data_IF_301728365263
#
_entry.id   IF_301728365263
#
_cell.length_a   1.000
_cell.length_b   1.000
_cell.length_c   1.000
_cell.angle_alpha   90.00
_cell.angle_beta   90.00
_cell.angle_gamma   90.00
#
_symmetry.space_group_name_H-M   'P 1'
#
loop_
_entity.id
_entity.type
_entity.pdbx_description
1 polymer ?
#
# COMPACT_ATOMS: atom_id res chain seq x y z
N UNK A 1 11.39 -23.48 -8.02
CA UNK A 1 11.83 -22.15 -7.04
C UNK A 1 12.45 -22.38 -6.08
N UNK A 2 13.20 -21.68 -5.53
CA UNK A 2 14.37 -22.39 -4.45
C UNK A 2 13.84 -21.59 -2.83
N UNK A 3 13.65 -22.30 -2.18
CA UNK A 3 12.97 -21.06 -1.11
C UNK A 3 13.92 -19.77 -0.53
N UNK A 4 15.34 -20.22 -0.81
CA UNK A 4 16.31 -19.07 -0.73
C UNK A 4 16.28 -17.93 -1.80
N UNK A 5 15.73 -18.23 -2.95
CA UNK A 5 15.56 -17.11 -3.99
C UNK A 5 14.22 -16.11 -3.39
N UNK A 6 13.30 -17.14 -3.20
CA UNK A 6 11.35 -16.56 -2.38
C UNK A 6 11.99 -15.74 -1.28
N UNK A 7 12.88 -16.00 -0.56
CA UNK A 7 13.04 -15.30 0.49
C UNK A 7 14.18 -14.56 0.57
N UNK A 8 15.04 -14.22 -0.22
CA UNK A 8 15.74 -12.86 -0.54
C UNK A 8 14.59 -11.77 -1.24
N UNK A 9 13.97 -12.69 -2.49
CA UNK A 9 12.84 -11.86 -3.41
C UNK A 9 11.85 -11.02 -2.56
N UNK A 10 11.70 -11.89 -0.99
CA UNK A 10 10.82 -11.03 -0.09
C UNK A 10 11.57 -9.92 0.65
N UNK A 11 12.85 -10.78 1.47
CA UNK A 11 13.59 -9.38 2.12
C UNK A 11 13.17 -7.96 1.37
N UNK A 12 14.26 -8.22 -0.22
CA UNK A 12 13.78 -6.99 -0.90
C UNK A 12 12.67 -6.40 -0.94
N UNK A 13 11.27 -6.79 -1.38
CA UNK A 13 10.37 -6.35 -1.82
C UNK A 13 10.02 -5.67 0.01
N UNK A 14 10.07 -6.53 1.10
CA UNK A 14 9.92 -5.39 2.76
C UNK A 14 10.46 -3.92 2.57
N UNK A 15 11.58 -4.11 2.07
CA UNK A 15 12.37 -2.94 2.28
C UNK A 15 12.27 -1.81 1.13
N UNK A 16 11.66 -2.76 0.02
CA UNK A 16 11.01 -1.53 -1.25
C UNK A 16 9.98 -1.05 -1.17
N UNK A 17 9.03 -1.75 -0.20
CA UNK A 17 7.68 -1.42 0.16
C UNK A 17 7.39 -0.86 1.18
N UNK A 18 8.39 -0.79 2.04
CA UNK A 18 8.95 0.78 3.03
C UNK A 18 9.10 1.64 2.62
N UNK A 19 10.29 1.67 1.57
CA UNK A 19 10.52 3.27 0.21
C UNK A 19 9.39 3.60 -0.13
N UNK A 20 8.38 2.56 -0.59
CA UNK A 20 7.10 3.31 -1.36
C UNK A 20 6.26 4.10 -0.40
N UNK A 21 6.54 3.23 0.65
CA UNK A 21 5.07 4.03 2.09
C UNK A 21 5.61 5.39 2.01
N UNK A 22 7.06 5.39 2.46
CA UNK A 22 7.72 6.89 2.40
C UNK A 22 7.10 7.93 1.43
N UNK A 23 7.51 7.33 0.05
CA UNK A 23 6.96 7.98 -0.92
C UNK A 23 5.72 8.56 -1.01
N UNK A 24 4.61 7.27 -1.03
CA UNK A 24 3.43 7.90 -0.96
C UNK A 24 3.18 8.59 0.34
N UNK A 25 3.43 8.74 1.36
CA UNK A 25 3.59 9.78 2.65
C UNK A 25 3.54 11.01 2.01
N UNK A 26 4.46 10.83 1.87
CA UNK A 26 5.47 12.24 1.11
C UNK A 26 4.16 12.68 -0.23
N UNK A 27 3.96 12.02 -0.60
CA UNK A 27 3.07 12.71 -2.05
C UNK A 27 1.64 12.91 -1.59
N UNK A 28 0.92 12.16 -0.16
CA UNK A 28 -0.56 12.54 0.45
C UNK A 28 0.04 13.28 1.29
N UNK A 29 0.55 13.84 1.80
CA UNK A 29 1.20 14.86 2.56
C UNK A 29 1.07 15.85 2.15
N UNK A 30 1.58 16.31 1.09
CA UNK A 30 1.45 17.16 0.02
C UNK A 30 -0.11 17.80 -0.49
N UNK A 31 -0.36 16.53 -1.52
CA UNK A 31 -1.66 16.50 -1.56
C UNK A 31 -2.93 17.46 -0.84
N UNK A 32 -2.76 16.81 0.49
CA UNK A 32 -3.77 17.10 1.98
C UNK A 32 -3.58 18.56 2.57
N UNK A 33 -2.22 19.23 2.10
CA UNK A 33 -2.00 20.10 2.34
C UNK A 33 -2.12 21.45 1.27
N UNK A 34 -2.64 20.70 0.10
CA UNK A 34 -3.00 21.69 -0.81
C UNK A 34 -4.77 21.58 -0.80
N UNK A 35 -5.67 20.71 -0.75
CA UNK A 35 -6.68 20.46 -0.44
C UNK A 35 -7.58 20.90 0.88
N UNK A 36 -6.51 21.36 2.14
CA UNK A 36 -7.13 21.33 3.22
C UNK A 36 -8.07 20.54 3.70
N UNK A 37 -7.61 18.78 3.13
CA UNK A 37 -8.20 17.81 3.73
C UNK A 37 -7.46 17.05 4.83
N UNK A 38 -8.30 16.51 5.79
CA UNK A 38 -7.57 15.49 6.67
C UNK A 38 -7.04 14.40 6.11
N UNK A 39 -5.70 13.67 6.91
CA UNK A 39 -5.25 12.54 6.47
C UNK A 39 -6.03 11.10 6.55
N UNK A 40 -5.74 10.28 5.39
CA UNK A 40 -6.48 9.39 5.15
C UNK A 40 -6.53 8.30 6.67
N UNK A 41 -7.40 7.53 7.14
CA UNK A 41 -7.59 6.39 7.69
C UNK A 41 -8.00 5.60 7.31
N UNK A 42 -8.14 5.39 5.86
CA UNK A 42 -8.61 4.32 5.33
C UNK A 42 -7.95 2.98 5.70
N UNK A 43 -6.96 2.58 5.69
CA UNK A 43 -6.24 1.47 6.01
C UNK A 43 -6.26 1.08 7.26
N UNK A 44 -6.05 2.09 8.01
CA UNK A 44 -6.62 1.99 9.95
C UNK A 44 -8.11 1.13 9.90
N UNK A 45 -9.04 2.05 8.98
CA UNK A 45 -10.31 1.47 9.19
C UNK A 45 -11.04 0.23 8.98
N UNK A 46 -10.12 -0.33 7.85
CA UNK A 46 -10.44 -1.42 7.35
C UNK A 46 -9.83 -2.46 8.03
N UNK A 47 -8.71 -2.37 8.49
CA UNK A 47 -7.89 -3.59 9.68
C UNK A 47 -8.90 -3.48 10.84
N UNK A 48 -9.59 -2.32 11.54
CA UNK A 48 -9.96 -2.40 12.49
C UNK A 48 -11.16 -3.10 12.32
N UNK A 49 -12.07 -3.33 11.44
CA UNK A 49 -13.27 -4.05 10.62
C UNK A 49 -12.45 -5.18 10.45
N UNK A 50 -11.90 -5.44 10.08
CA UNK A 50 -11.22 -6.69 9.72
C UNK A 50 -10.47 -8.08 11.17
N UNK A 51 -10.41 -7.10 11.56
CA UNK A 51 -9.73 -7.20 12.92
C UNK A 51 -11.24 -8.00 14.29
N UNK A 52 -12.53 -6.83 13.93
CA UNK A 52 -13.19 -6.76 14.70
C UNK A 52 -13.52 -5.96 15.94
N UNK A 53 -12.24 -5.24 15.52
CA UNK A 53 -11.82 -4.04 16.92
C UNK A 53 -13.13 -3.12 16.66
N UNK A 54 -13.87 -3.33 17.89
CA UNK A 54 -15.14 -1.97 17.78
C UNK A 54 -14.84 -0.89 18.57
N UNK A 55 -13.93 -0.97 19.80
CA UNK A 55 -13.51 0.39 20.15
C UNK A 55 -11.79 0.52 21.03
N UNK A 56 -11.03 1.52 21.13
CA UNK A 56 -9.69 1.49 21.80
C UNK A 56 -10.14 2.18 22.78
N UNK A 57 -9.05 1.82 24.04
CA UNK A 57 -9.21 2.30 25.97
C UNK A 57 -9.06 3.79 25.44
N UNK A 58 -8.23 4.10 24.46
CA UNK A 58 -7.52 6.27 24.54
C UNK A 58 -7.66 6.11 23.18
N UNK A 59 -7.48 7.49 22.93
CA UNK A 59 -7.31 7.98 21.55
C UNK A 59 -5.82 8.20 21.05
N UNK A 60 -4.73 7.46 22.21
CA UNK A 60 -3.73 7.51 22.03
C UNK A 60 -3.52 5.94 21.30
N UNK A 61 -4.22 5.02 21.84
CA UNK A 61 -3.87 3.74 21.28
C UNK A 61 -4.96 3.25 20.05
N UNK A 62 -5.92 4.35 19.68
CA UNK A 62 -5.99 4.37 18.36
C UNK A 62 -4.83 5.26 17.34
N UNK A 63 -4.61 5.79 17.59
CA UNK A 63 -3.24 6.81 16.81
C UNK A 63 -1.89 5.87 16.24
N UNK A 64 -1.57 4.63 17.42
CA UNK A 64 -0.88 3.84 17.97
C UNK A 64 -1.06 2.78 16.75
N UNK A 65 -2.62 2.58 16.86
CA UNK A 65 -3.22 1.18 15.92
C UNK A 65 -2.52 1.71 14.04
N UNK A 66 -3.50 3.28 13.78
CA UNK A 66 -3.34 3.82 12.44
C UNK A 66 -2.13 3.87 11.97
N UNK A 67 -1.14 4.23 12.71
CA UNK A 67 0.53 4.53 12.85
C UNK A 67 0.92 2.92 12.35
N UNK A 68 0.77 2.16 13.39
CA UNK A 68 1.29 0.96 13.10
C UNK A 68 0.84 -0.02 11.96
N UNK A 69 -0.74 0.46 11.31
CA UNK A 69 -1.46 -0.24 10.05
C UNK A 69 -0.90 0.51 9.02
N UNK A 70 -0.45 1.65 8.79
CA UNK A 70 0.15 2.80 8.06
C UNK A 70 1.58 2.14 7.23
N UNK A 71 2.44 1.66 8.25
CA UNK A 71 3.49 1.27 8.13
C UNK A 71 3.74 -0.04 7.78
N UNK A 72 2.93 -0.97 8.47
CA UNK A 72 2.96 -1.86 8.20
C UNK A 72 2.50 -2.45 7.07
N UNK A 73 1.04 -2.25 6.66
CA UNK A 73 0.65 -2.62 6.09
C UNK A 73 1.53 -1.86 4.20
N UNK A 74 1.87 -0.81 4.25
CA UNK A 74 2.36 -0.44 3.23
C UNK A 74 4.20 -1.12 2.83
N UNK A 75 4.76 -1.72 4.02
CA UNK A 75 5.74 -1.90 3.92
C UNK A 75 5.28 -3.26 3.53
N UNK A 76 4.54 -4.24 4.09
CA UNK A 76 3.85 -5.44 3.96
C UNK A 76 3.75 -5.60 2.18
N UNK A 77 3.00 -4.96 1.77
CA UNK A 77 2.62 -5.15 0.27
C UNK A 77 3.84 -5.34 -0.70
N UNK A 78 5.06 -4.45 -0.03
CA UNK A 78 6.55 -5.14 -0.77
C UNK A 78 6.90 -6.57 -0.98
N UNK A 79 6.45 -7.20 -0.08
CA UNK A 79 6.47 -8.59 -0.02
C UNK A 79 5.66 -9.64 -1.31
N UNK A 80 4.45 -8.70 -1.86
CA UNK A 80 3.94 -9.00 -3.30
C UNK A 80 5.02 -8.97 -4.80
N UNK A 81 5.71 -7.49 -4.24
CA UNK A 81 6.49 -7.14 -5.71
C UNK A 81 7.62 -8.54 -5.51
N UNK A 82 8.40 -8.82 -4.11
CA UNK A 82 9.53 -9.39 -4.14
C UNK A 82 9.16 -10.68 -4.75
N UNK A 83 7.83 -11.85 -4.29
CA UNK A 83 7.19 -12.79 -4.76
C UNK A 83 7.07 -12.56 -6.51
N UNK A 84 6.83 -11.68 -6.49
CA UNK A 84 6.25 -11.51 -8.23
C UNK A 84 7.73 -11.68 -9.00
N UNK A 85 8.85 -11.44 -8.85
CA UNK A 85 10.61 -10.61 -9.03
C UNK A 85 10.67 -12.32 -9.14
N UNK A 86 10.55 -12.89 -7.69
CA UNK A 86 11.08 -14.14 -7.42
C UNK A 86 9.96 -15.33 -8.27
N UNK A 87 8.91 -15.53 -9.04
CA UNK A 87 8.63 -16.41 -9.84
C UNK A 87 8.18 -15.96 -11.59
N UNK A 88 9.79 -15.05 -11.43
CA UNK A 88 10.44 -14.79 -12.97
C UNK A 88 9.73 -13.71 -13.32
N UNK A 89 8.75 -12.60 -13.03
CA UNK A 89 7.86 -11.78 -14.05
C UNK A 89 9.24 -10.76 -13.89
N UNK A 90 9.35 -10.32 -15.68
CA UNK A 90 9.90 -9.25 -15.91
C UNK A 90 9.83 -7.74 -15.04
N UNK A 91 10.72 -7.10 -14.59
CA UNK A 91 10.43 -5.78 -14.54
C UNK A 91 9.03 -4.92 -14.17
N UNK A 92 8.73 -4.75 -15.87
CA UNK A 92 7.36 -4.67 -16.16
C UNK A 92 6.48 -5.21 -15.46
N UNK A 93 6.36 -6.26 -16.27
CA UNK A 93 5.43 -6.91 -15.33
C UNK A 93 5.08 -7.46 -14.25
N UNK A 94 5.61 -7.16 -13.71
CA UNK A 94 5.85 -7.05 -11.60
C UNK A 94 5.36 -5.95 -11.15
N UNK A 95 6.01 -4.30 -12.37
CA UNK A 95 5.19 -3.51 -11.92
C UNK A 95 3.97 -3.29 -11.70
N UNK A 96 3.21 -3.79 -12.92
CA UNK A 96 2.19 -3.54 -13.57
C UNK A 96 1.13 -4.96 -12.59
N UNK A 97 1.66 -5.65 -12.04
CA UNK A 97 0.91 -7.20 -11.39
C UNK A 97 0.42 -6.58 -10.08
N UNK A 98 1.97 -5.64 -9.36
CA UNK A 98 2.03 -5.01 -8.17
C UNK A 98 0.89 -4.20 -8.08
N UNK A 99 1.27 -3.01 -8.84
CA UNK A 99 -0.11 -2.19 -8.74
C UNK A 99 -1.70 -3.04 -9.56
N UNK A 100 -1.52 -3.82 -9.78
CA UNK A 100 -3.05 -4.57 -9.89
C UNK A 100 -3.36 -4.85 -8.80
N UNK A 101 -2.47 -5.46 -7.79
CA UNK A 101 -2.54 -6.13 -6.25
C UNK A 101 -3.10 -5.10 -5.57
N UNK A 102 -2.06 -3.97 -5.09
CA UNK A 102 -2.15 -3.38 -4.02
C UNK A 102 -3.66 -2.22 -4.68
N UNK A 103 -3.81 -2.01 -5.90
CA UNK A 103 -4.87 -0.71 -6.06
C UNK A 103 -6.28 -2.11 -5.85
N UNK A 104 -6.66 -3.00 -6.93
CA UNK A 104 -7.35 -3.95 -6.65
C UNK A 104 -7.54 -4.25 -5.76
N UNK A 105 -7.07 -4.84 -4.92
CA UNK A 105 -7.62 -4.99 -3.53
C UNK A 105 -7.86 -3.97 -2.61
N UNK A 106 -7.82 -3.23 -2.61
CA UNK A 106 -8.30 -1.52 -2.25
C UNK A 106 -9.89 -1.43 -3.13
N UNK A 107 -9.50 -1.78 -4.26
CA UNK A 107 -11.03 -1.43 -4.78
C UNK A 107 -11.58 -2.21 -4.29
N UNK A 108 -11.17 -3.72 -3.55
CA UNK A 108 -12.51 -4.48 -3.24
C UNK A 108 -12.95 -4.94 -1.42
N UNK A 109 -11.77 -4.73 -1.33
CA UNK A 109 -11.44 -4.52 0.55
C UNK A 109 -12.43 -3.34 1.34
N UNK A 110 -11.73 -2.27 0.81
CA UNK A 110 -12.06 -0.65 1.26
C UNK A 110 -13.81 -0.89 1.35
N UNK A 111 -14.50 -1.05 0.02
CA UNK A 111 -16.19 -1.45 0.14
C UNK A 111 -17.14 -2.61 0.80
N UNK A 112 -15.71 -3.44 0.87
CA UNK A 112 -16.31 -5.05 1.53
C UNK A 112 -16.41 -4.37 3.15
N UNK A 113 -15.38 -3.67 3.43
CA UNK A 113 -15.53 -3.00 4.73
C UNK A 113 -16.23 -2.17 5.18
N UNK A 114 -17.53 -1.86 3.96
CA UNK A 114 -17.51 -0.24 4.31
C UNK A 114 -17.22 0.73 4.70
N UNK A 115 -15.27 1.13 4.27
CA UNK A 115 -15.09 1.84 4.62
C UNK A 115 -15.20 3.43 3.87
N UNK A 116 -15.77 2.61 2.66
CA UNK A 116 -15.91 3.78 1.45
C UNK A 116 -16.39 3.24 0.37
N UNK A 117 -17.42 3.72 0.03
CA UNK A 117 -18.65 3.45 -1.34
C UNK A 117 -18.00 2.41 -2.53
N UNK A 118 -18.32 1.56 -2.74
CA UNK A 118 -17.69 1.24 -4.26
C UNK A 118 -17.17 2.25 -5.19
N UNK A 119 -16.30 2.18 -6.28
CA UNK A 119 -15.45 2.84 -6.97
C UNK A 119 -16.07 3.92 -8.24
N UNK A 120 -17.39 2.62 -8.60
CA UNK A 120 -18.57 3.32 -9.53
C UNK A 120 -19.39 4.30 -9.07
N UNK A 121 -19.11 4.77 -7.86
CA UNK A 121 -19.79 5.96 -6.78
C UNK A 121 -18.91 6.81 -6.83
N UNK A 122 -17.52 6.76 -7.33
CA UNK A 122 -16.64 7.59 -6.80
C UNK A 122 -16.61 8.91 -7.83
N UNK A 123 -16.44 10.31 -7.64
CA UNK A 123 -16.05 11.23 -8.65
C UNK A 123 -14.56 10.97 -9.39
N UNK A 124 -14.47 11.72 -10.70
CA UNK A 124 -13.53 11.17 -11.58
C UNK A 124 -12.13 11.41 -10.33
N UNK A 125 -12.54 12.48 -10.04
CA UNK A 125 -11.09 13.06 -9.33
C UNK A 125 -11.00 12.55 -8.21
N UNK A 126 -11.48 11.71 -7.24
CA UNK A 126 -11.34 11.04 -6.00
C UNK A 126 -10.08 9.52 -6.80
N UNK A 127 -10.78 9.22 -7.90
CA UNK A 127 -10.27 8.26 -8.82
C UNK A 127 -8.56 8.67 -8.96
N UNK A 128 -8.62 9.54 -9.82
CA UNK A 128 -7.80 9.66 -10.18
C UNK A 128 -6.16 10.08 -9.09
N UNK A 129 -7.08 11.18 -7.80
CA UNK A 129 -5.82 11.00 -6.61
C UNK A 129 -5.34 9.22 -6.25
N UNK A 130 -6.59 8.77 -6.10
CA UNK A 130 -6.13 7.05 -5.31
C UNK A 130 -5.50 6.30 -6.46
N UNK A 131 -5.32 6.35 -7.63
CA UNK A 131 -4.86 6.17 -8.56
C UNK A 131 -3.22 6.95 -8.56
N UNK A 132 -3.23 7.81 -8.43
CA UNK A 132 -1.94 8.89 -8.61
C UNK A 132 -1.49 8.06 -6.87
N UNK A 133 -1.74 8.24 -6.05
CA UNK A 133 -1.27 7.74 -4.77
C UNK A 133 -0.56 6.02 -4.84
N UNK A 134 -1.35 5.04 -5.80
CA UNK A 134 -1.11 4.29 -5.93
C UNK A 134 -0.17 3.80 -6.66
N UNK A 135 -0.06 4.90 -8.13
CA UNK A 135 1.22 4.76 -8.59
C UNK A 135 2.49 5.23 -7.92
N UNK A 136 2.56 6.04 -7.23
CA UNK A 136 4.20 6.48 -6.71
C UNK A 136 4.13 5.95 -5.65
N UNK A 137 3.54 5.25 -4.75
CA UNK A 137 3.56 3.64 -4.09
C UNK A 137 4.71 3.00 -4.81
N UNK A 138 3.72 1.87 -5.82
CA UNK A 138 4.17 1.12 -6.60
C UNK A 138 5.78 1.22 -7.48
N UNK A 139 5.36 2.82 -8.10
CA UNK A 139 6.97 3.02 -8.87
C UNK A 139 7.93 3.51 -8.06
N UNK A 140 7.84 4.17 -6.67
CA UNK A 140 8.82 3.91 -5.63
C UNK A 140 9.06 2.73 -5.17
N UNK A 141 8.37 1.76 -4.87
CA UNK A 141 8.94 0.24 -4.52
C UNK A 141 9.43 -0.62 -5.46
N UNK A 142 9.28 -0.63 -6.88
CA UNK A 142 9.81 -0.87 -8.27
C UNK A 142 11.03 -0.63 -8.20
N UNK A 143 11.44 0.66 -8.10
CA UNK A 143 12.62 1.30 -8.27
C UNK A 143 13.76 0.85 -7.39
N UNK A 144 13.34 0.81 -6.00
CA UNK A 144 13.89 0.44 -4.86
C UNK A 144 14.19 -0.98 -4.86
N UNK A 145 13.43 -1.69 -5.30
CA UNK A 145 13.44 -3.33 -5.53
C UNK A 145 14.54 -3.61 -6.62
N UNK A 146 14.50 -2.91 -7.71
CA UNK A 146 15.83 -3.08 -9.27
C UNK A 146 16.76 -2.55 -8.70
N UNK A 147 17.04 -1.73 -7.70
CA UNK A 147 18.19 -1.10 -7.40
C UNK A 147 18.94 -2.57 -6.39
N UNK A 148 17.92 -3.09 -5.42
CA UNK A 148 18.60 -3.62 -4.58
C UNK A 148 18.73 -5.13 -5.23
N UNK A 149 18.11 -5.50 -6.45
CA UNK A 149 18.24 -6.70 -7.51
C UNK A 149 19.26 -6.90 -7.90
N UNK A 150 19.98 -5.72 -8.57
CA UNK A 150 20.71 -5.38 -9.37
C UNK A 150 22.35 -4.86 -8.39
N UNK A 151 22.55 -5.38 -6.99
CA UNK A 151 23.20 -4.93 -6.16
C UNK A 151 23.85 -6.21 -5.96
#
# INVERSE_FOLDING_TARGET
MRLSTLANGIGKGLFAGFAGTVAMTISSTIEQKLREREASVAPAKAAEKALGIETFTTARSEQRFSTLVHWGYGTGWGAARGALRAVGMPPGAATAGHFSAVWGSALVTLPMFDVVPPVTMWTRKEIAIDVWHHLVYVTATAMAYEALDRA
#
